data_IF_607792951157
#
_entry.id   IF_607792951157
#
_cell.length_a   1.000
_cell.length_b   1.000
_cell.length_c   1.000
_cell.angle_alpha   90.00
_cell.angle_beta   90.00
_cell.angle_gamma   90.00
#
_symmetry.space_group_name_H-M   'P 1'
#
loop_
_entity.id
_entity.type
_entity.pdbx_description
1 polymer ?
#
# COMPACT_ATOMS: atom_id res chain seq x y z
N UNK A 1 4.71 19.13 10.94
CA UNK A 1 5.54 18.31 10.05
C UNK A 1 7.13 18.36 10.22
N UNK A 2 7.94 17.57 10.34
CA UNK A 2 9.30 17.90 10.34
C UNK A 2 9.94 18.43 8.84
N UNK A 3 10.71 19.44 9.24
CA UNK A 3 11.29 20.09 7.74
C UNK A 3 12.29 18.80 7.11
N UNK A 4 13.54 19.32 6.29
CA UNK A 4 14.56 18.83 6.43
C UNK A 4 15.56 17.99 7.48
N UNK A 5 15.35 16.79 7.28
CA UNK A 5 15.89 16.12 8.27
C UNK A 5 17.60 15.79 8.28
N UNK A 6 18.34 17.10 8.59
CA UNK A 6 20.09 16.95 8.54
C UNK A 6 20.76 15.43 8.16
N UNK A 7 19.87 14.26 8.60
CA UNK A 7 20.79 12.87 8.51
C UNK A 7 19.78 12.20 7.61
N UNK A 8 19.00 12.66 6.29
CA UNK A 8 18.79 11.84 6.02
C UNK A 8 18.62 12.74 4.13
N UNK A 9 18.15 11.74 3.38
CA UNK A 9 18.16 11.90 1.47
C UNK A 9 17.80 13.54 1.36
N UNK A 10 16.99 14.17 2.39
CA UNK A 10 16.58 15.26 2.11
C UNK A 10 17.46 16.71 2.05
N UNK A 11 18.65 15.71 2.86
CA UNK A 11 20.20 17.11 2.83
C UNK A 11 21.27 16.99 0.93
N UNK A 12 20.88 15.79 0.35
CA UNK A 12 21.10 15.43 -0.75
C UNK A 12 20.43 15.73 -1.41
N UNK A 13 18.50 15.88 -1.46
CA UNK A 13 18.17 16.41 -2.30
C UNK A 13 18.17 18.04 -2.42
N UNK A 14 18.22 18.81 -1.35
CA UNK A 14 18.45 20.10 -0.97
C UNK A 14 19.62 20.83 -1.59
N UNK A 15 20.35 19.85 -1.76
CA UNK A 15 21.83 20.81 -2.52
C UNK A 15 21.75 20.40 -3.99
N UNK A 16 21.11 19.42 -4.11
CA UNK A 16 21.19 19.18 -6.01
C UNK A 16 20.13 20.13 -6.10
N UNK A 17 18.87 20.55 -5.02
CA UNK A 17 17.80 21.92 -6.24
C UNK A 17 18.37 23.11 -6.11
N UNK A 18 20.07 23.13 -5.55
CA UNK A 18 20.54 24.28 -5.92
C UNK A 18 21.32 24.38 -7.08
N UNK A 19 21.37 23.24 -8.12
CA UNK A 19 21.78 23.34 -9.45
C UNK A 19 20.64 23.72 -10.74
N UNK A 20 21.57 24.74 -11.06
CA UNK A 20 20.61 25.49 -12.14
C UNK A 20 19.91 24.53 -13.26
N UNK A 21 20.20 23.04 -13.51
CA UNK A 21 19.43 22.60 -14.52
C UNK A 21 18.96 21.34 -13.84
N UNK A 22 17.74 21.46 -13.19
CA UNK A 22 16.93 19.96 -12.78
C UNK A 22 16.48 18.88 -13.61
N UNK A 23 16.37 19.38 -15.04
CA UNK A 23 15.82 18.19 -15.98
C UNK A 23 16.83 17.67 -16.33
N UNK A 24 18.20 18.01 -16.46
CA UNK A 24 19.56 17.52 -16.26
C UNK A 24 19.82 16.68 -15.30
N UNK A 25 19.92 17.12 -14.22
CA UNK A 25 19.65 16.46 -13.20
C UNK A 25 19.05 15.26 -13.21
N UNK A 26 17.72 15.39 -13.63
CA UNK A 26 16.75 14.11 -14.05
C UNK A 26 17.35 12.55 -14.53
N UNK A 27 18.05 13.74 -15.67
CA UNK A 27 18.39 12.83 -16.87
C UNK A 27 19.30 11.68 -16.50
N UNK A 28 20.92 12.42 -15.19
CA UNK A 28 21.59 12.04 -15.03
C UNK A 28 21.14 10.78 -13.93
N UNK A 29 19.91 10.99 -13.77
CA UNK A 29 19.45 10.28 -12.24
C UNK A 29 18.96 9.21 -12.89
N UNK A 30 18.21 8.82 -13.96
CA UNK A 30 17.61 8.03 -14.49
C UNK A 30 18.82 7.11 -15.29
N UNK A 31 19.80 7.64 -15.88
CA UNK A 31 20.79 6.61 -16.24
C UNK A 31 21.52 6.01 -15.08
N UNK A 32 21.87 6.69 -14.04
CA UNK A 32 22.56 6.59 -12.96
C UNK A 32 22.18 5.69 -11.65
N UNK A 33 20.76 5.55 -11.42
CA UNK A 33 20.24 5.66 -10.05
C UNK A 33 18.78 5.13 -9.71
N UNK A 34 17.88 5.91 -10.56
CA UNK A 34 16.35 5.92 -10.45
C UNK A 34 15.24 6.03 -11.67
N UNK A 35 14.33 5.36 -11.59
CA UNK A 35 13.18 5.41 -12.47
C UNK A 35 12.29 6.46 -12.18
N UNK A 36 12.50 6.98 -10.84
CA UNK A 36 11.04 7.71 -9.69
C UNK A 36 11.19 9.61 -10.30
N UNK A 37 11.28 9.81 -11.75
CA UNK A 37 11.68 10.62 -12.22
C UNK A 37 10.57 11.88 -12.13
N UNK A 38 8.90 11.27 -12.46
CA UNK A 38 8.23 12.17 -11.58
C UNK A 38 7.85 12.57 -9.86
N UNK A 39 8.11 12.08 -9.29
CA UNK A 39 8.34 11.89 -7.91
C UNK A 39 9.68 12.94 -7.62
N UNK A 40 10.90 12.02 -8.03
CA UNK A 40 11.98 13.29 -7.82
C UNK A 40 11.91 14.54 -8.49
N UNK A 41 11.15 14.65 -9.52
CA UNK A 41 10.86 16.53 -9.98
C UNK A 41 10.19 16.88 -9.13
N UNK A 42 9.36 16.76 -8.58
CA UNK A 42 8.31 17.34 -7.17
C UNK A 42 9.15 17.47 -6.47
N UNK A 43 10.13 16.59 -5.77
CA UNK A 43 10.90 16.62 -4.31
C UNK A 43 11.98 17.96 -4.91
N UNK A 44 12.69 17.72 -5.72
CA UNK A 44 13.74 18.74 -6.04
C UNK A 44 13.16 20.04 -6.11
N UNK A 45 12.04 19.95 -6.65
CA UNK A 45 11.45 21.17 -6.83
C UNK A 45 11.03 22.10 -5.37
N UNK A 46 10.41 20.95 -4.75
CA UNK A 46 9.71 21.62 -3.03
C UNK A 46 10.50 21.34 -2.08
N UNK A 47 11.64 20.92 -2.29
CA UNK A 47 12.44 20.30 -0.73
C UNK A 47 12.91 21.80 -0.19
N UNK A 48 13.08 22.64 -0.78
CA UNK A 48 13.26 24.01 -0.12
C UNK A 48 12.25 24.69 0.16
N UNK A 49 11.33 24.25 -0.03
CA UNK A 49 10.17 25.28 -0.06
C UNK A 49 8.93 24.57 1.07
N UNK A 50 9.36 24.77 2.15
CA UNK A 50 8.94 23.97 3.62
C UNK A 50 7.47 24.08 3.50
N UNK A 51 6.79 25.37 3.53
CA UNK A 51 5.55 25.66 3.44
C UNK A 51 4.71 25.11 2.44
N UNK A 52 5.25 25.58 1.21
CA UNK A 52 4.33 24.69 0.13
C UNK A 52 4.49 23.52 0.35
N UNK A 53 5.68 22.30 0.57
CA UNK A 53 5.30 21.42 0.74
C UNK A 53 4.43 20.93 1.70
N UNK A 54 4.50 21.69 2.85
CA UNK A 54 3.13 21.25 3.80
C UNK A 54 2.09 21.67 3.23
N UNK A 55 1.97 22.79 2.63
CA UNK A 55 0.39 22.85 2.19
C UNK A 55 0.07 21.92 1.58
N UNK A 56 0.67 21.64 0.17
CA UNK A 56 0.58 20.06 -0.62
C UNK A 56 0.38 18.86 -0.27
N UNK A 57 1.34 18.96 1.15
CA UNK A 57 1.56 17.20 1.83
C UNK A 57 -0.24 17.40 2.77
N UNK A 58 -0.62 18.42 3.24
CA UNK A 58 -1.74 18.78 4.21
C UNK A 58 -3.14 17.95 2.85
N UNK A 59 -2.66 18.78 1.95
CA UNK A 59 -3.90 18.43 0.69
C UNK A 59 -3.86 16.92 0.50
N UNK A 60 -2.44 16.18 0.12
CA UNK A 60 -2.58 14.74 -0.24
C UNK A 60 -3.36 13.98 1.20
N UNK A 61 -3.04 14.55 2.01
CA UNK A 61 -3.89 13.69 3.55
C UNK A 61 -5.15 13.91 3.39
N UNK A 62 -5.69 14.94 2.92
CA UNK A 62 -6.93 15.42 3.41
C UNK A 62 -7.35 14.15 1.60
N UNK A 63 -7.13 14.53 0.35
CA UNK A 63 -7.77 13.96 -0.53
C UNK A 63 -7.47 11.99 -0.39
N UNK A 64 -6.51 12.00 0.21
CA UNK A 64 -6.84 10.09 0.46
C UNK A 64 -7.76 9.74 1.39
N UNK A 65 -7.48 10.50 2.66
CA UNK A 65 -9.07 10.24 3.52
C UNK A 65 -10.56 10.29 2.24
N UNK A 66 -10.61 11.47 1.87
CA UNK A 66 -11.46 11.86 1.34
C UNK A 66 -12.14 11.04 0.23
N UNK A 67 -10.77 10.42 -0.63
CA UNK A 67 -11.08 9.74 -1.51
C UNK A 67 -11.54 8.13 -1.24
N UNK A 68 -10.98 7.49 -0.18
CA UNK A 68 -10.99 6.59 0.24
C UNK A 68 -12.51 6.41 1.08
N UNK A 69 -12.93 7.42 1.84
CA UNK A 69 -13.96 7.51 2.05
C UNK A 69 -15.34 6.68 1.54
N UNK A 70 -14.92 7.94 0.08
CA UNK A 70 -15.78 7.80 -1.00
C UNK A 70 -15.99 6.84 -1.79
N UNK A 71 -14.95 5.71 -1.85
CA UNK A 71 -14.53 4.63 -2.50
C UNK A 71 -15.28 3.43 -1.39
N UNK A 72 -15.21 3.56 -0.26
CA UNK A 72 -16.04 2.70 0.24
C UNK A 72 -17.46 2.75 1.02
N UNK A 73 -17.98 4.28 0.90
CA UNK A 73 -19.42 4.36 0.66
C UNK A 73 -20.36 3.51 -0.31
N UNK A 74 -21.30 3.43 -0.14
CA UNK A 74 -22.84 3.25 -1.36
C UNK A 74 -23.13 4.43 -1.55
N UNK A 75 -22.59 6.09 -1.31
CA UNK A 75 -23.82 7.42 -1.20
C UNK A 75 -23.97 7.85 -0.46
N UNK A 76 -24.12 7.57 0.51
CA UNK A 76 -24.78 7.81 1.85
C UNK A 76 -23.76 8.13 2.65
N UNK A 77 -24.45 9.46 3.20
CA UNK A 77 -24.35 10.69 4.22
C UNK A 77 -23.14 9.93 5.20
N UNK A 78 -24.18 9.05 5.60
CA UNK A 78 -23.40 8.10 6.90
C UNK A 78 -22.18 7.21 6.56
N UNK A 79 -22.62 6.90 5.63
CA UNK A 79 -21.42 5.53 4.79
C UNK A 79 -19.70 6.27 4.83
N UNK A 80 -19.96 7.82 4.57
CA UNK A 80 -18.92 8.68 4.17
C UNK A 80 -18.28 9.59 5.77
N UNK A 81 -19.37 9.44 6.64
CA UNK A 81 -18.75 9.73 8.13
C UNK A 81 -18.24 8.81 8.72
N UNK A 82 -18.74 7.37 8.62
CA UNK A 82 -18.22 6.30 8.61
C UNK A 82 -16.85 5.63 8.49
N UNK A 83 -16.73 5.95 6.75
CA UNK A 83 -15.36 6.05 6.75
C UNK A 83 -14.41 6.94 6.92
N UNK A 84 -15.06 8.45 7.34
CA UNK A 84 -13.78 9.36 8.09
C UNK A 84 -13.51 9.07 8.99
N UNK A 85 -14.45 8.69 9.99
CA UNK A 85 -13.82 8.06 11.26
C UNK A 85 -13.31 6.44 11.50
N UNK A 86 -13.25 6.06 9.85
CA UNK A 86 -12.80 4.78 10.17
C UNK A 86 -11.07 4.73 9.52
N UNK A 87 -10.99 5.85 8.72
CA UNK A 87 -9.85 6.80 8.28
C UNK A 87 -8.75 6.96 9.24
N UNK A 88 -9.32 7.65 10.16
CA UNK A 88 -8.85 7.92 11.32
C UNK A 88 -8.08 6.99 12.48
N UNK A 89 -9.27 6.12 12.49
CA UNK A 89 -9.02 4.88 13.08
C UNK A 89 -7.55 4.20 12.67
N UNK A 90 -7.55 3.85 11.21
CA UNK A 90 -6.31 3.51 10.56
C UNK A 90 -5.02 4.56 10.43
N UNK A 91 -4.96 5.71 10.79
CA UNK A 91 -4.32 6.61 10.87
C UNK A 91 -3.73 6.21 12.06
N UNK A 92 -4.09 5.80 12.98
CA UNK A 92 -4.06 5.48 14.21
C UNK A 92 -3.47 4.39 14.75
N UNK A 93 -4.20 3.56 13.77
CA UNK A 93 -3.22 1.87 13.91
C UNK A 93 -2.29 1.66 13.06
N UNK A 94 -1.39 2.49 12.18
CA UNK A 94 -0.63 2.77 11.79
C UNK A 94 0.66 3.00 12.77
N UNK A 95 2.01 1.69 12.68
CA UNK A 95 3.07 1.93 13.25
C UNK A 95 3.66 3.31 13.52
N UNK A 96 3.64 4.50 13.94
CA UNK A 96 4.19 5.70 14.35
C UNK A 96 5.17 5.79 13.60
N UNK A 97 6.32 5.02 13.49
CA UNK A 97 7.36 5.13 12.46
C UNK A 97 7.03 4.85 10.80
N UNK A 98 5.96 4.50 10.52
CA UNK A 98 5.61 4.38 8.82
C UNK A 98 4.86 5.40 8.92
N UNK A 99 3.87 6.44 9.51
CA UNK A 99 3.56 7.71 9.23
C UNK A 99 4.76 8.96 9.71
N UNK A 100 5.25 8.24 10.40
CA UNK A 100 7.01 9.57 10.58
C UNK A 100 7.29 9.69 9.10
N UNK A 101 7.87 8.31 8.51
CA UNK A 101 8.69 7.84 7.04
C UNK A 101 8.03 8.06 6.32
N UNK A 102 6.74 7.50 6.25
CA UNK A 102 5.88 7.82 4.88
C UNK A 102 4.87 9.02 4.82
N UNK A 103 4.53 9.67 5.75
CA UNK A 103 3.74 10.42 5.72
C UNK A 103 4.46 12.25 6.28
N UNK A 104 4.91 12.32 7.51
CA UNK A 104 6.01 13.35 7.92
C UNK A 104 7.08 14.10 7.36
N UNK A 105 7.43 13.02 7.01
CA UNK A 105 9.22 13.47 6.55
C UNK A 105 8.90 13.65 5.12
N UNK A 106 10.11 14.35 4.66
CA UNK A 106 9.40 15.11 2.91
C UNK A 106 9.89 14.00 2.08
N UNK A 107 10.89 13.74 1.77
CA UNK A 107 11.24 12.66 0.97
C UNK A 107 10.17 11.50 0.81
N UNK A 108 10.01 10.51 1.79
CA UNK A 108 8.87 9.96 2.06
C UNK A 108 7.54 10.18 1.84
N UNK A 109 6.93 11.32 2.29
CA UNK A 109 5.73 12.25 1.69
C UNK A 109 5.62 11.72 0.45
N UNK A 110 6.21 12.17 -0.69
CA UNK A 110 6.80 11.90 -2.29
C UNK A 110 7.04 10.62 -2.65
N UNK A 111 7.14 9.77 -2.07
CA UNK A 111 7.70 8.05 -2.79
C UNK A 111 6.64 7.64 -2.19
N UNK A 112 5.65 7.69 -1.27
CA UNK A 112 4.55 6.73 -0.73
C UNK A 112 3.41 7.80 -0.12
N UNK A 113 2.99 8.67 0.25
CA UNK A 113 1.57 9.71 0.27
C UNK A 113 1.04 9.81 -0.93
N UNK A 114 2.17 10.67 -1.58
CA UNK A 114 1.42 11.49 -3.04
C UNK A 114 0.98 10.18 -3.98
N UNK A 115 2.00 9.36 -4.26
CA UNK A 115 1.76 8.17 -4.94
C UNK A 115 0.48 7.44 -4.89
N UNK A 116 0.28 7.39 -3.43
CA UNK A 116 -1.06 6.64 -3.06
C UNK A 116 -2.24 7.71 -3.08
N UNK A 117 -2.13 8.80 -2.52
CA UNK A 117 -3.33 9.80 -2.70
C UNK A 117 -3.79 9.71 -4.25
N UNK A 118 -2.50 9.84 -5.36
CA UNK A 118 -3.38 9.79 -6.54
C UNK A 118 -3.84 8.86 -7.39
N UNK A 119 -3.39 7.23 -6.62
CA UNK A 119 -3.64 6.65 -7.51
C UNK A 119 -5.34 6.45 -6.90
N UNK A 120 -5.66 6.67 -5.19
CA UNK A 120 -7.05 6.43 -5.26
C UNK A 120 -7.85 7.73 -5.12
N UNK A 121 -7.35 8.70 -6.22
CA UNK A 121 -8.43 9.88 -6.48
C UNK A 121 -8.76 9.40 -8.09
N UNK A 122 -7.68 8.47 -8.61
CA UNK A 122 -7.88 8.06 -9.71
C UNK A 122 -8.80 6.95 -9.86
N UNK A 123 -8.87 5.94 -8.60
CA UNK A 123 -10.04 5.25 -8.63
C UNK A 123 -11.23 5.73 -7.87
N UNK A 124 -11.16 7.27 -7.71
CA UNK A 124 -12.48 7.40 -6.91
C UNK A 124 -13.28 8.07 -8.18
N UNK A 125 -12.43 8.58 -9.39
CA UNK A 125 -12.75 9.28 -10.41
C UNK A 125 -13.78 7.72 -10.87
N UNK A 126 -12.86 7.12 -11.48
CA UNK A 126 -13.95 5.68 -12.22
C UNK A 126 -15.05 5.27 -11.20
N UNK A 127 -15.29 5.48 -10.18
CA UNK A 127 -16.05 5.59 -9.07
C UNK A 127 -17.52 6.10 -9.68
N UNK A 128 -17.25 7.68 -9.63
CA UNK A 128 -17.58 8.77 -10.27
C UNK A 128 -18.52 8.56 -11.18
N UNK A 129 -18.09 7.81 -12.27
CA UNK A 129 -17.94 7.87 -13.76
C UNK A 129 -19.70 7.59 -14.34
N UNK A 130 -20.55 6.63 -13.76
CA UNK A 130 -21.88 6.69 -13.86
C UNK A 130 -22.84 8.27 -13.52
N UNK A 131 -21.60 8.88 -12.38
CA UNK A 131 -22.50 10.24 -11.72
C UNK A 131 -22.68 11.14 -13.15
N UNK A 132 -21.89 11.38 -13.89
CA UNK A 132 -21.52 12.35 -14.85
C UNK A 132 -22.13 12.28 -16.23
N UNK A 133 -22.76 14.14 -16.76
CA UNK A 133 -23.07 13.08 -18.16
C UNK A 133 -21.84 13.52 -19.04
N UNK A 134 -20.81 14.21 -19.08
CA UNK A 134 -19.61 14.33 -19.77
C UNK A 134 -18.30 13.56 -19.31
N UNK A 135 -18.19 12.58 -19.91
CA UNK A 135 -17.62 11.44 -18.58
C UNK A 135 -15.87 11.92 -19.62
N UNK A 136 -15.44 12.94 -20.79
CA UNK A 136 -14.05 12.97 -21.44
C UNK A 136 -13.25 13.29 -20.32
N UNK A 137 -13.57 14.71 -19.21
CA UNK A 137 -12.54 15.18 -18.36
C UNK A 137 -12.09 14.15 -17.19
N UNK A 138 -13.20 12.73 -17.24
CA UNK A 138 -13.01 12.14 -15.82
C UNK A 138 -11.83 11.06 -16.82
N UNK A 139 -11.93 10.70 -17.71
CA UNK A 139 -10.84 9.93 -18.80
C UNK A 139 -9.22 10.51 -18.94
N UNK A 140 -8.99 12.06 -18.91
CA UNK A 140 -8.15 12.48 -19.21
C UNK A 140 -7.78 12.69 -17.86
N UNK A 141 -8.60 13.06 -16.49
CA UNK A 141 -7.74 13.42 -15.42
C UNK A 141 -7.60 11.70 -14.88
N UNK A 142 -8.08 10.69 -14.92
CA UNK A 142 -7.84 9.26 -14.89
C UNK A 142 -6.22 8.95 -15.00
N UNK A 143 -6.63 9.49 -16.36
CA UNK A 143 -5.00 8.86 -16.96
C UNK A 143 -3.80 9.82 -16.91
N UNK A 144 -4.03 10.89 -16.45
CA UNK A 144 -2.79 12.05 -15.80
C UNK A 144 -2.24 11.60 -13.92
N UNK A 145 -3.61 10.81 -13.28
CA UNK A 145 -3.17 10.51 -11.95
C UNK A 145 -2.84 9.07 -12.12
N UNK A 146 -3.04 8.29 -12.61
CA UNK A 146 -2.25 7.05 -12.74
C UNK A 146 -1.41 6.90 -13.49
N UNK A 147 -0.42 7.91 -14.31
CA UNK A 147 0.49 7.78 -15.13
C UNK A 147 1.47 8.53 -13.79
N UNK A 148 0.79 9.62 -12.93
CA UNK A 148 1.66 10.36 -12.06
C UNK A 148 1.88 9.20 -11.15
N UNK A 149 0.96 8.83 -10.25
CA UNK A 149 0.94 7.93 -9.39
C UNK A 149 2.16 6.52 -9.72
N UNK A 150 1.97 5.87 -11.39
CA UNK A 150 2.84 4.84 -11.24
C UNK A 150 4.49 4.99 -11.11
N UNK A 151 4.72 6.13 -10.91
CA UNK A 151 6.05 6.63 -10.54
C UNK A 151 6.62 5.77 -9.89
N UNK A 152 6.15 4.98 -8.67
CA UNK A 152 6.26 4.34 -7.49
C UNK A 152 6.32 3.15 -7.59
N UNK A 153 7.66 2.31 -7.25
CA UNK A 153 7.28 0.73 -7.66
C UNK A 153 6.02 0.08 -7.09
N UNK A 154 5.39 0.47 -5.72
CA UNK A 154 4.70 -0.50 -4.96
C UNK A 154 3.66 0.00 -5.55
N UNK A 155 3.19 1.67 -6.10
CA UNK A 155 1.69 1.69 -6.49
C UNK A 155 1.36 1.34 -7.69
N UNK A 156 2.65 0.93 -8.91
CA UNK A 156 2.40 0.80 -9.92
C UNK A 156 2.02 -0.68 -10.06
N UNK A 157 2.16 -1.76 -9.15
CA UNK A 157 1.93 -2.83 -9.25
C UNK A 157 0.64 -2.97 -8.70
N UNK A 158 0.01 -2.20 -7.87
CA UNK A 158 -1.00 -1.81 -7.24
C UNK A 158 -2.21 -1.58 -8.72
N UNK A 159 -1.82 -0.51 -9.14
CA UNK A 159 -2.96 -0.16 -10.10
C UNK A 159 -2.97 -1.12 -11.13
N UNK A 160 -1.96 -1.89 -11.37
CA UNK A 160 -1.78 -3.04 -12.09
C UNK A 160 -2.55 -3.90 -12.37
N UNK A 161 -2.85 -4.48 -11.20
CA UNK A 161 -3.55 -5.22 -10.29
C UNK A 161 -5.06 -4.99 -10.72
N UNK A 162 -5.58 -3.65 -9.94
CA UNK A 162 -6.47 -3.45 -10.24
C UNK A 162 -6.92 -3.15 -10.79
N UNK A 163 -6.42 -2.49 -12.05
CA UNK A 163 -6.91 -1.40 -13.08
C UNK A 163 -7.13 -3.02 -14.36
N UNK A 164 -6.42 -3.94 -14.34
CA UNK A 164 -6.71 -5.40 -15.13
C UNK A 164 -8.03 -5.71 -14.16
N UNK A 165 -8.05 -5.56 -13.17
CA UNK A 165 -9.73 -6.46 -12.53
C UNK A 165 -10.58 -5.61 -13.24
N UNK A 166 -10.70 -4.20 -13.07
CA UNK A 166 -12.01 -3.75 -13.35
C UNK A 166 -12.03 -3.71 -14.66
N UNK A 167 -10.49 -3.59 -15.65
CA UNK A 167 -11.20 -3.53 -17.08
C UNK A 167 -12.06 -5.49 -17.65
N UNK A 168 -11.66 -6.39 -16.85
CA UNK A 168 -12.19 -7.78 -16.96
C UNK A 168 -13.48 -7.65 -16.19
N UNK A 169 -13.77 -7.30 -15.04
CA UNK A 169 -14.86 -7.24 -14.48
C UNK A 169 -16.22 -6.66 -14.87
N UNK A 170 -16.12 -5.25 -15.39
CA UNK A 170 -17.01 -4.26 -15.64
C UNK A 170 -16.95 -4.00 -17.42
N UNK A 171 -17.89 -3.83 -17.86
CA UNK A 171 -18.26 -3.05 -19.06
C UNK A 171 -18.10 -1.72 -19.32
N UNK A 172 -18.59 -1.30 -20.95
CA UNK A 172 -19.35 0.07 -20.88
C UNK A 172 -17.78 0.89 -20.85
N UNK A 173 -18.79 1.93 -19.97
CA UNK A 173 -17.75 3.01 -19.93
C UNK A 173 -16.54 2.85 -18.70
N UNK A 174 -16.69 2.00 -17.47
CA UNK A 174 -15.99 1.96 -16.66
C UNK A 174 -14.80 0.83 -17.25
N UNK A 175 -15.18 -0.31 -17.65
CA UNK A 175 -14.13 -1.12 -18.73
C UNK A 175 -13.12 0.12 -19.67
N UNK A 176 -13.83 1.13 -19.90
CA UNK A 176 -13.31 2.15 -21.41
C UNK A 176 -11.92 2.26 -20.24
N UNK A 177 -12.70 3.28 -19.36
CA UNK A 177 -11.65 4.42 -18.38
C UNK A 177 -10.57 3.50 -17.91
N UNK A 178 -10.81 2.26 -17.53
CA UNK A 178 -9.99 1.16 -16.94
C UNK A 178 -8.86 0.72 -17.79
N UNK A 179 -9.10 0.30 -19.23
CA UNK A 179 -8.43 0.23 -19.93
C UNK A 179 -7.57 1.49 -20.48
N UNK A 180 -8.00 2.76 -20.26
CA UNK A 180 -7.11 3.97 -20.61
C UNK A 180 -6.42 3.71 -19.48
N UNK A 181 -6.28 4.28 -18.30
CA UNK A 181 -5.66 4.17 -17.27
C UNK A 181 -4.54 2.94 -17.21
N UNK A 182 -4.99 1.66 -17.44
CA UNK A 182 -3.80 0.48 -17.48
C UNK A 182 -3.04 1.27 -18.32
N UNK A 183 -3.05 1.81 -19.43
CA UNK A 183 -2.15 2.19 -20.66
C UNK A 183 -1.03 3.11 -19.45
N UNK A 184 -1.92 4.22 -18.90
CA UNK A 184 -0.88 5.34 -18.12
C UNK A 184 -0.25 4.25 -17.19
N UNK A 185 -0.63 3.51 -16.80
CA UNK A 185 0.46 2.85 -16.02
C UNK A 185 1.43 1.80 -16.59
N UNK A 186 1.05 0.85 -17.57
CA UNK A 186 1.80 0.08 -18.16
C UNK A 186 3.27 1.29 -19.16
N UNK A 187 2.54 2.18 -19.44
CA UNK A 187 3.86 3.12 -19.84
C UNK A 187 4.54 3.29 -19.11
N UNK A 188 4.58 3.59 -17.37
CA UNK A 188 5.49 3.97 -16.40
C UNK A 188 5.63 2.65 -16.32
N UNK A 189 4.96 1.77 -16.11
CA UNK A 189 5.95 0.12 -15.44
C UNK A 189 6.68 -0.17 -16.36
N UNK A 190 6.80 -0.38 -18.01
CA UNK A 190 7.73 -0.38 -18.73
C UNK A 190 9.36 1.09 -18.63
N UNK A 191 9.02 2.07 -18.71
CA UNK A 191 9.94 2.76 -18.20
C UNK A 191 10.51 2.82 -16.57
N UNK A 192 9.99 2.17 -15.89
CA UNK A 192 10.90 1.62 -14.74
C UNK A 192 11.66 0.43 -15.12
N UNK A 193 10.80 -0.38 -15.83
CA UNK A 193 11.86 -2.20 -16.14
C UNK A 193 12.65 -1.64 -16.93
N UNK A 194 12.64 -1.00 -17.55
CA UNK A 194 13.77 -0.33 -18.47
C UNK A 194 15.34 0.55 -18.33
N UNK A 195 14.71 1.62 -17.17
CA UNK A 195 15.50 2.21 -16.12
C UNK A 195 17.11 1.35 -16.25
N UNK A 196 17.78 2.20 -16.88
CA UNK A 196 19.74 1.47 -15.91
C UNK A 196 19.87 1.99 -15.02
N UNK A 197 19.17 3.35 -14.90
CA UNK A 197 19.71 3.48 -13.27
C UNK A 197 19.14 2.57 -11.94
N UNK A 198 17.97 2.02 -12.32
CA UNK A 198 17.44 0.93 -10.99
C UNK A 198 18.93 -0.18 -11.20
N UNK A 199 19.14 -0.43 -12.72
CA UNK A 199 20.14 -1.84 -12.33
C UNK A 199 21.19 -1.31 -11.75
N UNK A 200 22.22 0.00 -12.30
CA UNK A 200 23.05 0.15 -11.37
C UNK A 200 22.73 0.77 -10.10
N UNK A 201 21.96 1.07 -9.66
CA UNK A 201 21.54 1.23 -8.20
C UNK A 201 21.58 -0.47 -7.64
N UNK A 202 21.16 -1.18 -8.28
CA UNK A 202 20.89 -2.58 -7.69
C UNK A 202 22.16 -3.09 -7.36
N UNK A 203 23.43 -3.16 -8.11
CA UNK A 203 24.99 -3.45 -8.37
C UNK A 203 25.70 -2.67 -7.17
N UNK A 204 25.13 -1.65 -6.89
CA UNK A 204 25.64 -0.74 -5.75
C UNK A 204 25.06 -1.21 -4.08
N UNK A 205 23.85 -1.50 -4.46
CA UNK A 205 23.43 -1.77 -3.09
C UNK A 205 23.67 -3.15 -2.33
N UNK A 206 23.72 -4.40 -3.70
CA UNK A 206 24.18 -5.51 -3.08
C UNK A 206 25.08 -5.34 -2.22
N UNK A 207 26.32 -5.13 -2.16
CA UNK A 207 27.70 -5.39 -1.55
C UNK A 207 27.20 -4.39 -0.43
N UNK A 208 26.33 -3.39 -0.14
CA UNK A 208 26.15 -2.21 0.42
C UNK A 208 25.20 -3.25 1.91
N UNK A 209 24.30 -3.72 1.60
CA UNK A 209 22.58 -3.81 2.24
C UNK A 209 23.06 -5.84 2.54
N UNK A 210 23.34 -5.98 1.23
CA UNK A 210 22.82 -7.97 1.45
C UNK A 210 23.65 -8.37 0.44
N UNK A 211 25.09 -8.92 1.00
CA UNK A 211 25.90 -8.90 -0.22
C UNK A 211 25.58 -10.80 -0.76
N UNK A 212 24.83 -11.65 0.21
CA UNK A 212 24.25 -12.75 -0.29
C UNK A 212 23.33 -12.73 -1.27
N UNK A 213 22.28 -11.27 -1.84
CA UNK A 213 21.46 -11.46 -2.71
C UNK A 213 21.39 -11.68 -4.01
N UNK A 214 22.72 -11.43 -3.97
CA UNK A 214 23.32 -12.44 -5.70
C UNK A 214 22.90 -14.08 -5.66
N UNK A 215 23.02 -14.41 -4.33
CA UNK A 215 23.24 -16.34 -4.55
C UNK A 215 21.47 -16.46 -4.15
N UNK A 216 20.57 -15.73 -3.88
CA UNK A 216 19.10 -15.69 -3.51
C UNK A 216 19.02 -16.26 -4.86
N UNK A 217 17.58 -17.19 -5.00
CA UNK A 217 16.76 -17.49 -5.73
C UNK A 217 15.74 -16.57 -6.09
N UNK A 218 14.68 -16.52 -7.18
CA UNK A 218 13.59 -15.92 -7.48
C UNK A 218 12.81 -16.37 -6.46
N UNK A 219 12.63 -17.39 -5.90
CA UNK A 219 11.66 -17.86 -4.69
C UNK A 219 12.12 -17.65 -3.57
N UNK A 220 13.53 -18.16 -2.79
CA UNK A 220 13.88 -17.32 -1.78
C UNK A 220 13.43 -15.37 -1.37
N UNK A 221 13.74 -14.87 -2.77
CA UNK A 221 13.24 -13.45 -2.92
C UNK A 221 11.70 -13.32 -2.38
N UNK A 222 11.05 -14.67 -3.01
CA UNK A 222 9.16 -14.35 -2.59
C UNK A 222 9.27 -14.58 -1.52
N UNK A 223 9.60 -15.79 -1.13
CA UNK A 223 9.60 -15.93 0.78
C UNK A 223 10.53 -14.56 1.72
N UNK A 224 11.30 -13.80 1.33
CA UNK A 224 11.83 -12.54 1.68
C UNK A 224 10.55 -12.06 2.21
N UNK A 225 9.73 -11.56 0.69
CA UNK A 225 8.99 -10.83 0.90
C UNK A 225 7.24 -11.07 1.62
N UNK A 226 7.03 -12.23 1.70
CA UNK A 226 6.21 -12.92 2.05
C UNK A 226 6.24 -13.02 3.95
N UNK A 227 7.42 -12.85 4.36
CA UNK A 227 8.08 -12.78 5.33
C UNK A 227 8.11 -11.22 6.02
N UNK A 228 8.16 -10.34 5.43
CA UNK A 228 7.86 -8.67 5.27
C UNK A 228 6.36 -8.59 5.73
N UNK A 229 5.51 -9.79 4.97
CA UNK A 229 3.67 -9.33 4.82
C UNK A 229 3.29 -10.28 6.46
N UNK A 230 4.46 -11.18 7.10
CA UNK A 230 4.30 -11.76 8.17
C UNK A 230 4.56 -10.53 9.23
N UNK A 231 5.18 -9.57 8.83
CA UNK A 231 5.23 -8.43 10.06
C UNK A 231 4.33 -7.04 9.67
N UNK A 232 3.90 -7.18 8.60
CA UNK A 232 2.91 -6.65 8.40
C UNK A 232 1.84 -6.70 9.29
N UNK A 233 1.38 -7.78 9.21
CA UNK A 233 -0.23 -8.39 9.66
C UNK A 233 0.12 -8.23 11.35
N UNK A 234 1.19 -9.11 12.19
CA UNK A 234 1.33 -9.12 13.50
C UNK A 234 2.73 -7.80 14.22
N UNK A 235 2.79 -7.16 13.76
CA UNK A 235 3.85 -6.19 14.34
C UNK A 235 3.72 -4.78 13.57
N UNK A 236 3.33 -4.36 12.40
CA UNK A 236 3.21 -3.02 12.00
C UNK A 236 1.83 -2.71 11.76
N UNK A 237 0.90 -3.02 11.94
CA UNK A 237 -0.49 -2.79 11.39
C UNK A 237 -1.15 -4.08 12.47
N UNK A 238 -0.96 -5.15 13.16
CA UNK A 238 -2.12 -6.06 13.57
C UNK A 238 -3.51 -5.13 13.74
N UNK A 239 -3.87 -4.01 14.42
CA UNK A 239 -5.15 -3.56 14.49
C UNK A 239 -6.17 -3.71 13.57
N UNK A 240 -5.27 -3.03 12.08
CA UNK A 240 -6.45 -2.94 10.79
C UNK A 240 -6.93 -4.68 10.83
N UNK A 241 -6.04 -5.40 10.75
CA UNK A 241 -6.67 -6.39 10.77
C UNK A 241 -7.57 -7.42 11.68
N UNK A 242 -7.76 -6.86 12.88
CA UNK A 242 -8.56 -7.20 13.92
C UNK A 242 -9.58 -6.62 13.75
N UNK A 243 -9.40 -5.66 13.07
CA UNK A 243 -10.89 -4.68 12.48
C UNK A 243 -11.47 -5.55 11.20
N UNK A 244 -10.76 -6.19 10.39
CA UNK A 244 -10.82 -6.54 9.18
C UNK A 244 -12.06 -7.64 9.35
N UNK A 245 -11.19 -8.70 10.54
CA UNK A 245 -11.61 -9.95 10.27
C UNK A 245 -12.92 -9.83 12.01
N UNK A 246 -12.57 -9.05 12.75
CA UNK A 246 -14.35 -8.65 13.55
C UNK A 246 -15.55 -8.07 12.61
N UNK A 247 -15.13 -7.41 11.49
CA UNK A 247 -16.12 -6.74 10.66
C UNK A 247 -16.52 -8.12 9.14
N UNK A 248 -15.47 -9.08 8.98
CA UNK A 248 -15.96 -9.93 8.48
C UNK A 248 -16.99 -10.80 9.00
N UNK A 249 -16.32 -11.46 10.56
CA UNK A 249 -17.32 -11.80 11.14
C UNK A 249 -19.10 -11.42 11.20
N UNK A 250 -19.07 -10.37 11.03
CA UNK A 250 -20.32 -9.49 11.35
C UNK A 250 -21.11 -10.31 10.06
N UNK A 251 -20.44 -9.71 8.93
CA UNK A 251 -20.68 -9.23 7.76
C UNK A 251 -20.69 -11.34 6.80
N UNK A 252 -19.92 -12.34 6.88
CA UNK A 252 -20.46 -13.58 6.86
C UNK A 252 -21.74 -13.63 7.04
N UNK A 253 -22.36 -14.20 5.57
CA UNK A 253 -23.68 -14.87 5.68
C UNK A 253 -23.72 -16.58 6.36
N UNK A 254 -22.79 -16.85 6.05
CA UNK A 254 -22.46 -18.40 6.46
C UNK A 254 -22.23 -18.63 7.47
N UNK A 255 -22.09 -19.80 8.41
CA UNK A 255 -22.12 -20.02 9.99
C UNK A 255 -20.12 -20.39 9.76
N UNK A 256 -20.08 -21.09 8.35
CA UNK A 256 -18.63 -21.42 8.14
C UNK A 256 -17.71 -20.45 8.39
N UNK A 257 -18.12 -19.15 7.26
CA UNK A 257 -17.67 -18.11 7.15
C UNK A 257 -17.04 -17.08 8.58
N UNK A 258 -18.06 -16.98 9.07
CA UNK A 258 -17.81 -16.52 10.85
C UNK A 258 -17.35 -17.04 11.42
N UNK A 259 -17.25 -18.65 11.56
CA UNK A 259 -16.55 -19.32 12.49
C UNK A 259 -14.45 -18.95 12.56
N UNK A 260 -14.60 -19.11 10.84
CA UNK A 260 -13.39 -18.88 10.62
C UNK A 260 -12.48 -17.54 10.80
N UNK A 261 -13.46 -16.37 10.58
CA UNK A 261 -13.17 -15.11 10.84
C UNK A 261 -13.13 -15.05 12.00
N UNK A 262 -13.90 -16.02 13.08
CA UNK A 262 -13.59 -15.33 14.35
C UNK A 262 -12.10 -16.01 14.86
N UNK A 263 -11.60 -18.04 14.73
CA UNK A 263 -10.84 -17.91 14.84
C UNK A 263 -9.31 -17.10 13.90
N UNK A 264 -9.61 -16.62 13.00
CA UNK A 264 -8.48 -15.63 12.63
C UNK A 264 -8.08 -14.12 13.52
N UNK A 265 -9.70 -14.16 13.76
CA UNK A 265 -9.66 -13.07 14.90
C UNK A 265 -8.45 -13.03 15.96
N UNK A 266 -9.26 -14.37 16.38
CA UNK A 266 -8.71 -14.95 17.82
C UNK A 266 -7.06 -15.21 17.71
N UNK A 267 -6.62 -15.76 17.05
CA UNK A 267 -4.91 -16.12 15.84
C UNK A 267 -4.35 -14.51 16.48
N UNK A 268 -4.87 -13.62 15.53
CA UNK A 268 -4.13 -11.89 15.49
C UNK A 268 -3.96 -11.90 17.06
N UNK A 269 -5.18 -11.50 18.24
CA UNK A 269 -5.54 -11.22 19.33
C UNK A 269 -4.12 -12.19 20.30
N UNK A 270 -3.88 -12.99 19.92
CA UNK A 270 -3.20 -14.25 20.68
C UNK A 270 -1.79 -13.71 20.42
N UNK A 271 -1.44 -13.12 19.31
CA UNK A 271 0.00 -12.81 18.50
C UNK A 271 0.16 -11.72 19.38
N UNK A 272 -0.70 -10.78 19.09
CA UNK A 272 -0.56 -9.49 19.60
C UNK A 272 -0.56 -9.45 21.39
N UNK A 273 -1.21 -10.58 22.19
CA UNK A 273 -1.01 -10.29 23.55
C UNK A 273 0.53 -11.13 24.03
N UNK A 274 1.25 -11.91 22.50
CA UNK A 274 2.60 -12.61 23.11
C UNK A 274 3.63 -11.03 22.48
N UNK A 275 3.40 -10.66 21.60
CA UNK A 275 4.15 -9.51 21.40
C UNK A 275 4.66 -8.81 22.72
N UNK A 276 3.19 -8.45 23.45
CA UNK A 276 3.28 -7.13 24.23
C UNK A 276 3.56 -7.70 25.17
N UNK A 277 3.30 -9.16 25.62
CA UNK A 277 4.24 -10.23 26.44
C UNK A 277 6.06 -10.02 26.61
N UNK A 278 6.07 -10.22 25.26
CA UNK A 278 7.34 -10.49 24.58
C UNK A 278 8.21 -8.94 25.04
N UNK A 279 8.05 -8.21 24.91
CA UNK A 279 8.14 -6.74 25.01
C UNK A 279 8.47 -6.57 26.48
N UNK A 280 7.89 -6.77 27.42
CA UNK A 280 8.00 -6.57 28.67
C UNK A 280 9.05 -7.16 29.48
N UNK A 281 9.10 -8.72 28.91
CA UNK A 281 10.00 -9.57 29.56
C UNK A 281 11.47 -9.93 29.25
N UNK A 282 11.48 -8.74 27.64
CA UNK A 282 12.71 -8.82 26.81
C UNK A 282 13.82 -10.31 26.37
N UNK A 283 12.93 -11.40 26.88
CA UNK A 283 13.65 -12.15 26.80
C UNK A 283 13.12 -13.55 25.43
N UNK A 284 12.24 -12.88 24.68
CA UNK A 284 12.24 -13.63 23.41
C UNK A 284 11.96 -13.42 22.02
N UNK A 285 12.90 -13.18 21.52
CA UNK A 285 13.03 -12.19 20.06
C UNK A 285 13.51 -13.21 18.96
N UNK A 286 13.74 -13.70 19.14
CA UNK A 286 13.81 -15.17 17.72
C UNK A 286 13.16 -15.10 16.34
N UNK A 287 11.41 -15.70 17.47
CA UNK A 287 10.27 -16.04 16.38
C UNK A 287 9.68 -14.64 15.39
N UNK A 288 10.01 -13.16 15.93
CA UNK A 288 9.59 -12.20 15.62
C UNK A 288 10.46 -11.43 15.19
N UNK A 289 11.38 -11.32 15.22
CA UNK A 289 12.58 -10.64 14.57
C UNK A 289 13.36 -11.22 13.96
N UNK A 290 12.83 -11.72 12.64
CA UNK A 290 13.86 -12.45 11.21
C UNK A 290 14.81 -11.18 10.28
N UNK A 291 15.76 -12.02 10.55
CA UNK A 291 17.04 -11.57 10.10
C UNK A 291 17.12 -12.19 8.45
N UNK A 292 17.71 -11.47 7.66
CA UNK A 292 18.06 -12.31 6.53
C UNK A 292 19.13 -13.02 6.30
N UNK A 293 19.94 -13.48 7.12
CA UNK A 293 20.63 -14.53 7.21
C UNK A 293 20.43 -15.97 7.63
N UNK A 294 19.08 -16.34 7.66
CA UNK A 294 18.48 -17.24 7.47
C UNK A 294 17.45 -17.31 6.76
N UNK A 295 17.19 -17.08 5.59
CA UNK A 295 16.16 -17.34 4.55
C UNK A 295 15.43 -18.40 4.08
N UNK A 296 16.46 -19.50 4.37
CA UNK A 296 15.87 -21.00 4.02
C UNK A 296 15.97 -21.59 5.66
N UNK A 297 16.06 -20.45 6.84
CA UNK A 297 15.74 -21.26 8.25
C UNK A 297 14.31 -21.63 8.50
N UNK A 298 14.10 -22.66 9.27
CA UNK A 298 12.84 -23.86 9.40
C UNK A 298 11.73 -22.24 9.82
N UNK A 299 12.48 -21.27 10.81
CA UNK A 299 11.17 -19.84 11.03
C UNK A 299 10.86 -19.18 9.82
N UNK A 300 11.75 -18.92 8.56
CA UNK A 300 11.18 -18.38 7.97
C UNK A 300 9.96 -18.89 6.91
N UNK A 301 10.31 -20.33 6.83
CA UNK A 301 9.66 -20.93 6.31
C UNK A 301 8.17 -21.07 6.80
N UNK A 302 8.10 -21.39 8.21
CA UNK A 302 6.81 -21.42 8.96
C UNK A 302 6.18 -19.52 8.66
N UNK A 303 6.87 -18.75 8.94
CA UNK A 303 6.20 -17.47 8.90
C UNK A 303 5.57 -17.26 7.59
N UNK A 304 6.10 -18.13 6.19
CA UNK A 304 5.93 -17.85 5.04
C UNK A 304 4.42 -18.55 5.06
N UNK A 305 4.25 -20.00 5.74
CA UNK A 305 3.22 -20.83 5.35
C UNK A 305 2.03 -20.23 6.22
N UNK A 306 2.58 -19.69 7.39
CA UNK A 306 1.34 -18.66 8.08
C UNK A 306 0.38 -17.74 7.36
N UNK A 307 1.42 -16.78 6.80
CA UNK A 307 0.68 -15.82 5.69
C UNK A 307 0.14 -16.43 4.11
N UNK A 308 0.85 -17.12 4.11
CA UNK A 308 -0.16 -18.04 3.03
C UNK A 308 -1.54 -18.80 3.14
N UNK A 309 -1.27 -19.89 4.50
CA UNK A 309 -2.26 -20.34 5.40
C UNK A 309 -3.57 -19.04 5.35
N UNK A 310 -3.08 -17.76 6.00
CA UNK A 310 -3.78 -16.52 6.08
C UNK A 310 -4.37 -16.12 4.98
N UNK A 311 -3.79 -16.23 3.97
CA UNK A 311 -4.41 -15.34 2.58
C UNK A 311 -5.48 -16.17 2.34
N UNK A 312 -5.33 -17.75 1.89
CA UNK A 312 -6.10 -18.37 1.51
C UNK A 312 -7.66 -18.12 2.28
N UNK A 313 -7.20 -18.37 3.42
CA UNK A 313 -8.56 -18.52 4.40
C UNK A 313 -9.47 -16.87 4.06
N UNK A 314 -8.88 -15.84 4.04
CA UNK A 314 -8.88 -14.81 4.01
C UNK A 314 -9.81 -14.01 2.58
N UNK A 315 -9.37 -15.10 1.57
CA UNK A 315 -9.61 -15.31 0.37
C UNK A 315 -10.91 -15.59 0.19
N UNK A 316 -11.37 -17.34 0.75
CA UNK A 316 -12.21 -17.98 1.43
C UNK A 316 -13.45 -17.62 1.56
N UNK A 317 -12.78 -16.53 3.05
CA UNK A 317 -14.01 -15.73 4.02
C UNK A 317 -14.41 -14.22 2.66
N UNK A 318 -13.75 -13.69 2.16
CA UNK A 318 -14.29 -12.67 1.52
C UNK A 318 -15.36 -13.10 0.28
N UNK A 319 -15.14 -14.27 -0.11
CA UNK A 319 -15.97 -14.87 -1.44
C UNK A 319 -17.36 -15.25 -0.59
N UNK A 320 -16.93 -15.35 0.45
CA UNK A 320 -18.95 -16.10 0.97
C UNK A 320 -18.93 -15.00 1.66
N UNK A 321 -18.37 -13.91 2.18
CA UNK A 321 -19.34 -12.53 2.48
C UNK A 321 -19.81 -11.51 1.78
N UNK A 322 -19.66 -11.52 0.47
CA UNK A 322 -20.33 -10.94 -0.16
C UNK A 322 -20.94 -11.33 -1.18
N UNK A 323 -21.99 -10.77 -1.68
CA UNK A 323 -23.53 -11.07 -2.36
C UNK A 323 -22.99 -11.14 -4.13
N UNK A 324 -22.47 -10.32 -4.40
CA UNK A 324 -22.49 -9.97 -5.60
C UNK A 324 -21.23 -9.83 -5.95
N UNK A 325 -20.78 -11.20 -7.38
CA UNK A 325 -19.95 -11.37 -7.61
C UNK A 325 -18.73 -10.44 -8.25
N UNK A 326 -19.13 -9.49 -9.01
CA UNK A 326 -18.29 -8.39 -9.16
C UNK A 326 -17.71 -7.66 -8.11
N UNK A 327 -18.32 -7.72 -6.64
CA UNK A 327 -17.66 -7.24 -5.46
C UNK A 327 -16.91 -7.99 -4.97
N UNK A 328 -17.25 -9.49 -4.59
CA UNK A 328 -16.44 -10.20 -4.50
C UNK A 328 -14.97 -10.57 -5.44
N UNK A 329 -14.53 -10.52 -6.27
CA UNK A 329 -13.03 -9.97 -7.27
C UNK A 329 -12.95 -9.40 -7.38
N UNK A 330 -13.36 -8.07 -6.98
CA UNK A 330 -12.52 -6.84 -6.57
C UNK A 330 -12.01 -6.56 -4.96
N UNK A 331 -13.14 -7.22 -4.23
CA UNK A 331 -12.09 -7.30 -2.76
C UNK A 331 -11.61 -8.22 -2.86
N UNK A 332 -11.24 -9.62 -3.58
CA UNK A 332 -9.97 -10.85 -3.39
C UNK A 332 -8.55 -9.59 -4.11
N UNK A 333 -9.08 -9.30 -5.40
CA UNK A 333 -8.00 -8.72 -6.23
C UNK A 333 -7.55 -7.89 -5.19
N UNK A 334 -8.17 -6.92 -4.87
CA UNK A 334 -7.52 -6.04 -3.60
C UNK A 334 -7.09 -6.41 -2.41
N UNK A 335 -7.48 -7.40 -1.47
CA UNK A 335 -6.55 -8.11 -1.38
C UNK A 335 -5.31 -8.25 -1.38
N UNK A 336 -5.09 -9.05 -2.50
CA UNK A 336 -3.94 -9.58 -3.50
C UNK A 336 -2.93 -8.56 -3.40
N UNK A 337 -3.28 -7.45 -3.98
CA UNK A 337 -2.59 -6.13 -4.23
C UNK A 337 -2.08 -5.67 -2.60
N UNK A 338 -2.75 -5.68 -1.58
CA UNK A 338 -1.86 -5.42 -0.17
C UNK A 338 -0.50 -6.01 -0.13
N UNK A 339 -0.40 -7.26 -0.46
CA UNK A 339 0.91 -7.76 -0.09
C UNK A 339 1.40 -7.76 -1.48
N UNK A 340 1.05 -7.08 -2.60
CA UNK A 340 2.35 -6.77 -4.14
C UNK A 340 3.48 -6.22 -3.47
N UNK A 341 2.99 -5.09 -3.10
CA UNK A 341 4.36 -4.25 -2.18
C UNK A 341 5.16 -5.19 -1.42
N UNK A 342 5.02 -5.52 -0.16
CA UNK A 342 5.41 -6.41 0.71
C UNK A 342 6.39 -7.48 -0.68
N UNK A 343 6.06 -8.15 -1.38
CA UNK A 343 6.49 -9.12 -2.18
C UNK A 343 7.37 -8.54 -2.78
N UNK A 344 7.14 -7.57 -3.16
CA UNK A 344 7.87 -7.09 -4.55
C UNK A 344 9.38 -6.41 -3.56
N UNK A 345 8.72 -5.90 -2.76
CA UNK A 345 10.50 -5.69 -1.55
C UNK A 345 11.43 -6.97 -1.39
N UNK A 346 10.90 -8.15 -1.72
CA UNK A 346 11.62 -9.45 -1.27
C UNK A 346 12.74 -9.06 -2.80
N UNK A 347 12.51 -8.55 -3.95
CA UNK A 347 12.87 -8.47 -4.62
C UNK A 347 13.91 -7.56 -4.94
N UNK A 348 14.44 -6.70 -3.45
CA UNK A 348 15.54 -5.06 -3.46
C UNK A 348 16.54 -6.24 -2.26
N UNK A 349 17.81 -5.34 -2.44
CA UNK A 349 18.90 -5.70 -1.54
C UNK A 349 18.51 -5.21 -0.22
N UNK A 350 17.96 -4.10 -0.53
CA UNK A 350 17.48 -3.06 0.59
C UNK A 350 16.33 -3.23 1.28
N UNK A 351 15.77 -5.10 1.90
CA UNK A 351 14.68 -4.85 1.89
C UNK A 351 14.65 -4.27 3.31
N UNK A 352 15.62 -5.16 4.35
CA UNK A 352 15.94 -4.73 6.19
C UNK A 352 16.86 -3.23 6.10
N UNK A 353 16.87 -2.75 4.70
CA UNK A 353 17.83 -1.43 5.30
C UNK A 353 16.58 -0.06 5.29
N UNK A 354 15.25 -0.40 4.76
CA UNK A 354 14.71 0.47 4.20
C UNK A 354 13.74 1.30 5.19
N UNK A 355 13.89 0.60 6.28
CA UNK A 355 12.95 0.69 7.72
C UNK A 355 11.59 0.68 8.01
N UNK A 356 10.83 0.68 8.66
CA UNK A 356 9.37 0.41 8.69
C UNK A 356 8.73 1.48 7.63
N UNK A 357 9.07 2.55 6.75
CA UNK A 357 8.34 2.99 5.44
C UNK A 357 7.65 2.36 4.32
N UNK A 358 8.80 1.12 4.12
CA UNK A 358 8.34 0.28 2.97
C UNK A 358 6.82 -0.68 3.08
N UNK A 359 6.13 -0.03 4.22
CA UNK A 359 4.95 -0.95 4.65
C UNK A 359 3.72 -0.04 4.48
N UNK A 360 3.90 1.35 4.49
CA UNK A 360 3.21 2.07 3.77
C UNK A 360 1.88 1.72 3.43
N UNK A 361 2.37 1.50 1.82
CA UNK A 361 1.56 1.14 0.94
C UNK A 361 0.30 0.12 1.39
N UNK A 362 1.16 -1.09 1.47
CA UNK A 362 0.41 -2.32 1.99
C UNK A 362 -0.73 -1.73 3.38
N UNK A 363 -0.04 -1.20 4.22
CA UNK A 363 -1.02 -0.62 5.14
C UNK A 363 -2.42 0.08 4.53
N UNK A 364 -1.85 1.44 4.10
CA UNK A 364 -3.03 1.86 3.06
C UNK A 364 -4.22 1.21 2.67
N UNK A 365 -3.63 0.43 1.49
CA UNK A 365 -4.43 -1.15 1.12
C UNK A 365 -5.38 -1.85 2.06
N UNK A 366 -4.67 -2.52 3.17
CA UNK A 366 -5.11 -3.27 4.11
C UNK A 366 -6.49 -2.26 5.06
N UNK A 367 -5.55 -1.15 5.45
CA UNK A 367 -6.64 -0.08 5.87
C UNK A 367 -7.92 0.14 5.23
N UNK A 368 -8.08 0.36 3.93
CA UNK A 368 -9.45 0.41 3.02
C UNK A 368 -10.35 -0.52 3.12
N UNK A 369 -9.75 -2.10 2.70
CA UNK A 369 -10.12 -3.11 2.73
C UNK A 369 -10.98 -3.02 4.40
N UNK A 370 -10.28 -2.91 5.53
CA UNK A 370 -10.91 -2.90 6.41
C UNK A 370 -11.96 -2.12 6.97
N UNK A 371 -11.53 -0.82 5.97
CA UNK A 371 -12.79 0.52 5.97
C UNK A 371 -14.04 -0.44 5.42
N UNK A 372 -14.44 -0.59 3.98
CA UNK A 372 -15.05 -1.51 3.39
C UNK A 372 -16.07 -1.87 3.94
N UNK A 373 -15.23 -2.89 5.10
CA UNK A 373 -16.15 -4.11 5.52
C UNK A 373 -16.47 -3.66 6.99
N UNK A 374 -15.93 -2.66 7.84
CA UNK A 374 -16.27 -2.13 8.72
C UNK A 374 -17.80 -1.25 8.69
N UNK A 375 -17.74 -0.36 7.55
CA UNK A 375 -18.70 0.03 7.25
C UNK A 375 -20.05 -0.27 6.99
N UNK A 376 -20.16 -1.23 6.22
CA UNK A 376 -20.70 -2.83 6.07
C UNK A 376 -21.38 -3.16 6.94
N UNK A 377 -21.14 -3.60 7.83
CA UNK A 377 -21.44 -4.53 9.43
C UNK A 377 -21.93 -3.26 10.13
N UNK A 378 -21.43 -1.77 10.63
CA UNK A 378 -22.41 -0.71 11.06
C UNK A 378 -23.66 -0.77 10.13
N UNK A 379 -23.51 -0.68 8.89
CA UNK A 379 -24.83 -0.36 8.12
C UNK A 379 -25.73 -1.63 8.75
N UNK A 380 -25.39 -2.95 8.30
CA UNK A 380 -26.32 -4.07 8.89
C UNK A 380 -27.02 -4.14 9.68
N UNK A 381 -26.30 -3.73 10.99
CA UNK A 381 -26.77 -3.34 12.10
C UNK A 381 -27.86 -2.54 12.54
N UNK A 382 -27.99 -1.30 11.84
CA UNK A 382 -29.00 -0.30 11.71
C UNK A 382 -30.18 -1.05 10.76
N UNK A 383 -29.82 -1.75 9.68
CA UNK A 383 -31.24 -2.16 8.96
C UNK A 383 -32.05 -3.91 9.96
N UNK A 384 -30.96 -3.81 10.85
CA UNK A 384 -31.65 -5.16 12.00
C UNK A 384 -32.60 -4.64 13.04
N UNK A 385 -32.49 -3.63 13.13
CA UNK A 385 -32.80 -2.44 14.45
C UNK A 385 -33.94 -1.49 14.22
N UNK A 386 -34.23 -1.49 13.01
CA UNK A 386 -35.20 -0.97 12.25
C UNK A 386 -36.42 -1.98 11.85
#
# INVERSE_FOLDING_TARGET
>A
MKGIIHKSDDLIFSQEAQHANVINWLIIRYHGWSSRTAIEFALITLINNKITWSLFNSFFIAITISCVAYITSRFSREAIISSVVFLLVLIFTLKKDVLKDGVIWMTGSFNYLWPVALSLFGFALIKALPLVKNTMPLYIAAFVFFFLSSFSEQVVAVNLILLTTLAFIYTGNIRKISICSLIATILVFVYIITCPGNKARLFLEIPRWNPDFVNTTIFDKVILGINMSFDQIFSIQPLAWVILYASLMVCSMLKFAKITSAIMLSIILLIMALNRFSDLTHDYTAVLHFNSDSVSGAISIVRAVVVLAMAALTIFILFMSLRNNKEKYVAVFYYISSFAGTVMLGLSPTIYASSDRIFFVSSVMVSVLAAYFATQAINRHIEVTR
#
